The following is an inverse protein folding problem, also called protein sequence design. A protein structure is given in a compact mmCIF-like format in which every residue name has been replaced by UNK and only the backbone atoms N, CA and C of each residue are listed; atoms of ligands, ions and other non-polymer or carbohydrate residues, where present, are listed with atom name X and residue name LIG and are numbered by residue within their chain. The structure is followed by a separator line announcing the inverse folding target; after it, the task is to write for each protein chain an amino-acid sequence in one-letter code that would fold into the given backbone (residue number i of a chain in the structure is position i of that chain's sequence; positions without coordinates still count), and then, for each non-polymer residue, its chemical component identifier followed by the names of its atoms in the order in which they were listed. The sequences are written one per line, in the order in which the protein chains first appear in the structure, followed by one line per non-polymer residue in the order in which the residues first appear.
data_IF_444805818186
#
_entry.id   IF_444805818186
#
_cell.length_a   1.000
_cell.length_b   1.000
_cell.length_c   1.000
_cell.angle_alpha   90.00
_cell.angle_beta   90.00
_cell.angle_gamma   90.00
#
_symmetry.space_group_name_H-M   'P 1'
#
loop_
_entity.id
_entity.type
_entity.pdbx_description
1 polymer ?
#
# COMPACT_ATOMS: atom_id res chain seq x y z
N UNK A 1 -31.65 26.55 40.46
CA UNK A 1 -30.73 26.13 39.84
C UNK A 1 -31.24 24.57 39.69
N UNK A 2 -31.66 23.83 40.22
CA UNK A 2 -31.80 22.31 39.82
C UNK A 2 -32.86 21.77 38.86
N UNK A 3 -33.38 22.23 38.34
CA UNK A 3 -34.16 22.37 36.90
C UNK A 3 -33.31 22.70 35.49
N UNK A 4 -32.47 23.51 35.57
CA UNK A 4 -31.58 23.28 34.40
C UNK A 4 -30.58 22.10 34.10
N UNK A 5 -30.74 21.79 35.20
CA UNK A 5 -28.98 20.79 35.22
C UNK A 5 -30.07 19.15 34.77
N UNK A 6 -31.05 19.36 34.88
CA UNK A 6 -32.10 17.46 34.52
C UNK A 6 -32.30 17.77 33.00
N UNK A 7 -32.56 18.91 32.57
CA UNK A 7 -32.78 19.22 30.71
C UNK A 7 -31.53 18.74 29.72
N UNK A 8 -30.61 19.12 30.72
CA UNK A 8 -29.09 18.84 29.63
C UNK A 8 -28.67 17.23 29.72
N UNK A 9 -29.36 16.69 30.73
CA UNK A 9 -29.05 14.68 30.66
C UNK A 9 -29.60 14.45 29.60
N UNK A 10 -31.04 14.56 29.57
CA UNK A 10 -31.86 14.30 28.81
C UNK A 10 -31.69 14.22 27.39
N UNK A 11 -31.37 15.18 26.88
CA UNK A 11 -30.31 15.50 25.64
C UNK A 11 -29.73 14.21 25.14
N UNK A 12 -28.86 13.84 25.61
CA UNK A 12 -27.48 13.36 25.90
C UNK A 12 -28.40 11.51 25.67
N UNK A 13 -29.48 11.22 25.85
CA UNK A 13 -29.74 9.61 25.71
C UNK A 13 -30.92 9.79 24.62
N UNK A 14 -30.92 10.73 23.64
CA UNK A 14 -31.97 10.45 23.05
C UNK A 14 -31.48 10.71 21.53
N UNK A 15 -29.71 10.08 20.88
CA UNK A 15 -28.86 9.91 20.09
C UNK A 15 -29.85 8.91 19.38
N UNK A 16 -30.55 8.66 18.21
CA UNK A 16 -30.92 7.44 17.92
C UNK A 16 -29.54 6.51 17.71
N UNK A 17 -29.81 5.23 18.17
CA UNK A 17 -28.83 3.71 17.58
C UNK A 17 -28.57 3.64 16.58
N UNK A 18 -29.56 4.93 15.57
CA UNK A 18 -28.53 4.85 14.02
C UNK A 18 -27.43 5.07 14.28
N UNK A 19 -26.35 5.55 15.28
CA UNK A 19 -24.94 5.49 14.77
C UNK A 19 -24.43 5.06 16.25
N UNK A 20 -24.25 3.64 15.49
CA UNK A 20 -23.10 2.54 15.60
C UNK A 20 -23.58 1.27 15.13
N UNK A 21 -23.91 0.66 13.89
CA UNK A 21 -23.42 -0.42 13.72
C UNK A 21 -22.38 -0.54 12.90
N UNK A 22 -21.50 -0.31 13.63
CA UNK A 22 -20.01 -0.89 13.53
C UNK A 22 -19.58 -2.49 14.22
N UNK A 23 -20.81 -2.57 14.38
CA UNK A 23 -20.74 -4.35 15.05
C UNK A 23 -21.56 -5.42 14.00
N UNK A 24 -21.02 -6.29 13.15
CA UNK A 24 -21.00 -6.89 12.18
C UNK A 24 -22.59 -7.43 12.74
N UNK A 25 -24.12 -7.31 11.96
CA UNK A 25 -25.15 -8.12 12.50
C UNK A 25 -25.58 -9.26 11.66
N UNK A 26 -25.68 -10.35 11.69
CA UNK A 26 -25.62 -11.75 10.61
C UNK A 26 -26.86 -11.56 9.81
N UNK A 27 -27.65 -10.78 10.55
CA UNK A 27 -28.94 -10.11 9.16
C UNK A 27 -28.77 -9.29 8.55
N UNK A 28 -27.41 -8.49 8.59
CA UNK A 28 -27.15 -7.13 7.94
C UNK A 28 -26.88 -7.72 6.64
N UNK A 29 -27.93 -7.03 5.29
CA UNK A 29 -27.79 -7.21 4.11
C UNK A 29 -27.06 -5.60 3.88
N UNK A 30 -26.94 -6.13 2.67
CA UNK A 30 -26.60 -4.78 1.64
C UNK A 30 -27.22 -4.01 1.55
N UNK A 31 -26.64 -2.60 1.67
CA UNK A 31 -27.63 -1.52 1.25
C UNK A 31 -28.23 -1.70 -0.06
N UNK A 32 -29.22 -1.12 -0.19
CA UNK A 32 -30.47 -1.44 -1.50
C UNK A 32 -29.26 -0.42 -2.69
N UNK A 33 -28.88 -1.27 -3.99
CA UNK A 33 -28.20 -1.06 -4.73
C UNK A 33 -26.63 -1.38 -4.43
N UNK A 34 -26.44 -2.59 -3.82
CA UNK A 34 -24.73 -2.88 -3.42
C UNK A 34 -25.09 -4.67 -3.40
N UNK A 35 -26.64 -5.36 -3.67
CA UNK A 35 -26.57 -6.56 -3.77
C UNK A 35 -26.02 -7.34 -4.70
N UNK A 36 -25.12 -6.94 -5.50
CA UNK A 36 -24.67 -7.45 -6.68
C UNK A 36 -22.78 -7.91 -6.05
N UNK A 37 -22.58 -9.14 -6.24
CA UNK A 37 -21.08 -8.99 -6.27
C UNK A 37 -20.40 -8.19 -7.04
N UNK A 38 -19.34 -7.49 -5.71
CA UNK A 38 -18.80 -6.49 -6.44
C UNK A 38 -17.57 -7.24 -7.26
N UNK A 39 -17.25 -6.40 -8.60
CA UNK A 39 -16.01 -7.00 -9.48
C UNK A 39 -14.65 -6.97 -9.07
N UNK A 40 -13.71 -8.27 -8.86
CA UNK A 40 -12.78 -7.75 -9.03
C UNK A 40 -12.03 -7.06 -9.01
N UNK A 41 -10.69 -6.32 -8.60
CA UNK A 41 -9.77 -5.47 -8.84
C UNK A 41 -9.41 -5.64 -10.14
N UNK A 42 -8.69 -6.74 -9.99
CA UNK A 42 -8.05 -7.25 -11.67
C UNK A 42 -9.04 -6.90 -12.54
N UNK A 43 -10.12 -7.33 -12.72
CA UNK A 43 -11.44 -7.14 -14.02
C UNK A 43 -11.66 -6.06 -13.91
N UNK A 44 -11.61 -5.35 -12.97
CA UNK A 44 -12.63 -3.90 -12.76
C UNK A 44 -12.17 -2.58 -13.79
N UNK A 45 -11.08 -2.77 -14.19
CA UNK A 45 -10.63 -1.92 -15.73
C UNK A 45 -9.74 -0.64 -14.91
N UNK A 46 -9.62 -0.73 -13.71
CA UNK A 46 -8.77 1.04 -13.10
C UNK A 46 -7.48 1.19 -13.38
N UNK A 47 -7.60 2.20 -14.20
CA UNK A 47 -5.90 2.99 -14.26
C UNK A 47 -4.86 2.49 -13.21
N UNK A 48 -3.93 2.58 -13.46
CA UNK A 48 -3.15 2.31 -12.58
C UNK A 48 -2.58 3.09 -11.23
N UNK A 49 -3.53 4.55 -11.00
CA UNK A 49 -2.89 5.15 -10.32
C UNK A 49 -4.17 5.32 -9.12
N UNK A 50 -5.72 4.74 -9.84
CA UNK A 50 -6.92 4.21 -9.06
C UNK A 50 -6.53 2.86 -8.15
N UNK A 51 -5.75 2.04 -8.90
CA UNK A 51 -5.12 0.51 -8.62
C UNK A 51 -3.84 1.28 -7.28
N UNK A 52 -3.28 2.26 -7.12
CA UNK A 52 -2.34 2.43 -6.48
C UNK A 52 -3.47 2.97 -5.26
N UNK A 53 -4.62 3.45 -5.38
CA UNK A 53 -4.96 4.49 -4.25
C UNK A 53 -5.99 3.18 -3.47
N UNK A 54 -6.20 2.31 -4.31
CA UNK A 54 -7.25 1.20 -3.56
C UNK A 54 -6.21 0.02 -2.72
N UNK A 55 -4.99 -0.43 -3.21
CA UNK A 55 -4.36 -1.44 -2.87
C UNK A 55 -3.02 -0.92 -1.82
N UNK A 56 -2.47 0.47 -2.15
CA UNK A 56 -1.28 0.86 -1.64
C UNK A 56 -1.23 1.73 -0.54
N UNK A 57 -2.25 3.07 -1.22
CA UNK A 57 -2.10 4.31 -0.91
C UNK A 57 -2.74 4.46 0.53
N UNK A 58 -3.50 3.30 1.20
CA UNK A 58 -4.03 3.09 2.60
C UNK A 58 -2.66 3.25 3.71
N UNK A 59 -1.54 2.34 3.47
CA UNK A 59 -0.49 2.16 4.21
C UNK A 59 0.37 3.54 3.57
N UNK A 60 0.87 3.65 2.38
CA UNK A 60 2.02 4.63 2.01
C UNK A 60 1.61 5.93 1.61
N UNK A 61 0.40 6.20 1.68
CA UNK A 61 -0.23 7.86 1.31
C UNK A 61 -0.70 7.77 0.09
N UNK A 62 -1.08 8.78 -0.51
CA UNK A 62 -1.22 9.21 -1.77
C UNK A 62 0.02 9.39 -2.30
N UNK A 63 0.64 10.62 -1.70
CA UNK A 63 2.03 10.61 -2.18
C UNK A 63 3.06 10.01 -1.81
N UNK A 64 3.26 8.87 -1.41
CA UNK A 64 4.32 7.61 -1.21
C UNK A 64 5.06 8.15 0.38
N UNK A 65 4.43 9.20 0.84
CA UNK A 65 5.25 9.59 2.21
C UNK A 65 5.69 8.30 3.13
N UNK A 66 4.70 7.39 3.12
CA UNK A 66 4.34 6.48 4.01
C UNK A 66 3.96 6.91 5.63
N UNK A 67 4.16 6.19 6.54
CA UNK A 67 3.98 6.37 8.44
C UNK A 67 4.98 5.36 8.59
N UNK A 68 5.78 6.20 9.68
CA UNK A 68 6.56 5.95 10.85
C UNK A 68 6.54 5.09 11.39
N UNK A 69 5.17 6.11 11.96
CA UNK A 69 4.39 5.28 13.52
C UNK A 69 3.85 3.85 12.84
N UNK A 70 3.36 3.59 12.02
CA UNK A 70 2.55 2.33 11.45
C UNK A 70 3.62 1.26 10.65
N UNK A 71 5.05 1.72 10.59
CA UNK A 71 5.96 0.75 10.34
C UNK A 71 6.18 0.75 8.83
N UNK A 72 5.44 1.94 8.11
CA UNK A 72 5.54 1.52 6.40
C UNK A 72 6.64 3.00 6.02
N UNK A 73 7.36 2.35 4.78
CA UNK A 73 8.40 3.19 4.85
C UNK A 73 7.94 4.09 3.62
N UNK A 74 8.75 5.17 3.31
CA UNK A 74 8.47 6.05 2.70
C UNK A 74 8.86 5.75 1.36
N UNK A 75 8.09 5.53 0.11
CA UNK A 75 8.48 5.52 -1.26
C UNK A 75 9.10 6.45 -2.11
N UNK A 76 8.36 7.39 -1.49
CA UNK A 76 8.76 9.00 -2.70
C UNK A 76 10.44 9.42 -2.38
N UNK A 77 11.05 9.33 -3.67
CA UNK A 77 12.36 9.64 -3.54
C UNK A 77 13.27 8.74 -3.57
N UNK A 78 12.85 7.47 -2.74
CA UNK A 78 13.41 6.44 -2.69
C UNK A 78 13.10 5.11 -3.15
N UNK A 79 12.52 4.67 -3.30
CA UNK A 79 12.28 3.07 -3.93
C UNK A 79 12.74 2.44 -4.88
N UNK A 80 13.40 3.51 -6.04
CA UNK A 80 14.28 3.46 -7.01
C UNK A 80 15.47 2.57 -6.83
N UNK A 81 16.22 2.80 -5.27
CA UNK A 81 17.57 2.78 -4.78
C UNK A 81 17.23 0.68 -4.62
N UNK A 82 16.15 0.09 -4.24
CA UNK A 82 16.17 -1.15 -4.60
C UNK A 82 16.78 -1.78 -6.08
N UNK A 83 16.52 -1.00 -6.90
CA UNK A 83 16.87 -1.66 -8.10
C UNK A 83 18.46 -1.72 -8.23
N UNK A 84 19.07 -1.08 -7.52
CA UNK A 84 20.41 -0.70 -7.71
C UNK A 84 21.40 -1.50 -7.08
N UNK A 85 21.08 -2.54 -5.99
CA UNK A 85 21.27 -3.54 -5.66
C UNK A 85 20.85 -5.11 -5.75
N UNK A 86 21.71 -6.37 -6.07
CA UNK A 86 21.18 -7.38 -6.18
C UNK A 86 20.04 -8.25 -5.51
N UNK A 87 19.12 -8.45 -5.93
CA UNK A 87 18.05 -9.35 -5.30
C UNK A 87 16.93 -8.28 -4.70
N UNK A 88 17.01 -7.22 -5.20
CA UNK A 88 16.27 -5.16 -4.77
C UNK A 88 15.18 -5.59 -5.89
N UNK A 89 15.22 -5.74 -6.93
CA UNK A 89 14.47 -6.02 -8.03
C UNK A 89 13.28 -7.15 -7.53
N UNK A 90 13.72 -8.45 -7.22
CA UNK A 90 12.76 -9.69 -6.63
C UNK A 90 12.15 -8.92 -5.54
N UNK A 91 12.91 -8.24 -4.38
CA UNK A 91 12.12 -7.67 -3.36
C UNK A 91 11.03 -6.90 -3.55
N UNK A 92 10.78 -5.90 -4.42
CA UNK A 92 9.76 -4.95 -4.91
C UNK A 92 8.32 -6.04 -5.27
N UNK A 93 8.82 -6.99 -5.92
CA UNK A 93 7.76 -7.53 -6.19
C UNK A 93 7.39 -8.47 -5.36
N UNK A 94 8.22 -9.21 -3.95
CA UNK A 94 7.67 -10.25 -3.68
C UNK A 94 7.22 -9.65 -2.39
N UNK A 95 7.33 -8.82 -2.09
CA UNK A 95 6.70 -7.59 -0.57
C UNK A 95 5.46 -8.15 -0.37
N UNK A 96 4.86 -8.54 0.69
CA UNK A 96 3.57 -9.10 0.72
C UNK A 96 2.43 -8.14 -0.12
N UNK A 97 2.22 -6.72 0.58
CA UNK A 97 1.51 -5.73 -0.14
C UNK A 97 1.42 -6.02 -2.04
N UNK A 98 2.43 -6.10 -2.35
CA UNK A 98 2.80 -6.45 -4.03
C UNK A 98 2.39 -7.98 -4.47
N UNK A 99 3.10 -9.16 -3.63
CA UNK A 99 2.77 -10.46 -4.54
C UNK A 99 1.03 -10.55 -3.79
N UNK A 100 0.45 -10.09 -2.99
CA UNK A 100 -1.10 -10.76 -1.83
C UNK A 100 -1.43 -9.53 -2.55
N UNK A 101 -1.55 -8.74 -3.32
CA UNK A 101 -2.12 -7.57 -4.04
C UNK A 101 -3.04 -8.35 -4.84
N UNK A 102 -4.70 -7.70 -5.19
CA UNK A 102 -5.48 -8.01 -5.99
C UNK A 102 -5.89 -7.53 -7.21
N UNK A 103 -4.08 -6.81 -7.83
CA UNK A 103 -3.93 -7.25 -9.05
C UNK A 103 -3.31 -8.31 -9.60
N UNK A 104 -3.87 -8.38 -10.90
CA UNK A 104 -3.20 -9.35 -12.00
C UNK A 104 -1.77 -8.58 -12.02
N UNK A 105 -1.02 -9.60 -13.06
CA UNK A 105 0.57 -10.12 -12.92
C UNK A 105 0.84 -8.50 -14.03
N UNK A 106 0.13 -8.53 -14.94
CA UNK A 106 -0.01 -6.99 -15.77
C UNK A 106 -0.29 -5.89 -14.97
N UNK A 107 -1.21 -5.98 -14.13
CA UNK A 107 -1.60 -4.50 -13.43
C UNK A 107 -0.27 -4.78 -12.42
N UNK A 108 0.10 -5.57 -11.52
CA UNK A 108 0.91 -4.92 -10.67
C UNK A 108 1.97 -4.63 -11.80
N UNK A 109 3.23 -5.43 -12.65
CA UNK A 109 3.63 -4.91 -13.55
C UNK A 109 3.71 -3.23 -13.97
N UNK A 110 2.64 -2.89 -14.50
CA UNK A 110 1.93 -1.75 -14.81
C UNK A 110 2.78 -0.27 -13.41
N UNK A 111 1.80 -0.81 -12.48
CA UNK A 111 2.23 -0.40 -11.01
C UNK A 111 3.40 -0.29 -10.54
N UNK A 112 4.18 -1.26 -10.71
CA UNK A 112 5.67 -1.03 -10.33
C UNK A 112 6.36 0.27 -11.26
N UNK A 113 6.38 -0.33 -12.71
CA UNK A 113 6.40 0.48 -13.75
C UNK A 113 6.27 1.85 -13.40
N UNK A 114 5.13 2.20 -13.44
CA UNK A 114 4.37 3.85 -13.16
C UNK A 114 4.71 4.03 -11.79
N UNK A 115 5.35 3.38 -10.65
CA UNK A 115 6.09 3.63 -9.79
C UNK A 115 7.50 4.51 -9.56
N UNK A 116 8.36 3.51 -10.31
CA UNK A 116 9.89 2.90 -10.64
C UNK A 116 10.23 4.59 -11.84
N UNK A 117 9.38 5.28 -12.62
CA UNK A 117 10.14 5.99 -14.08
C UNK A 117 10.21 6.94 -12.58
N UNK A 118 11.18 8.04 -13.60
CA UNK A 118 11.59 9.10 -13.49
C UNK A 118 10.37 10.35 -13.11
N UNK A 119 9.94 10.54 -13.08
CA UNK A 119 8.65 11.28 -13.57
C UNK A 119 7.65 10.81 -11.91
N UNK A 120 7.41 9.35 -11.79
CA UNK A 120 6.90 8.93 -10.67
C UNK A 120 7.76 9.25 -9.58
N UNK A 121 7.11 7.75 -8.34
CA UNK A 121 7.57 7.68 -7.07
C UNK A 121 9.07 7.94 -6.74
N UNK A 122 9.47 6.70 -7.34
CA UNK A 122 10.91 6.51 -7.56
C UNK A 122 11.82 8.02 -7.76
N UNK A 123 11.25 8.66 -8.44
CA UNK A 123 12.32 10.14 -8.78
C UNK A 123 13.11 9.88 -9.23
N UNK A 124 14.17 10.92 -8.13
CA UNK A 124 15.81 10.55 -8.60
C UNK A 124 16.41 9.31 -7.98
N UNK A 125 15.87 8.36 -7.90
CA UNK A 125 16.21 7.04 -6.96
C UNK A 125 15.97 6.06 -8.25
N UNK A 126 15.71 6.14 -9.44
CA UNK A 126 15.62 5.83 -10.49
C UNK A 126 16.94 5.84 -11.41
N UNK A 127 17.18 4.17 -11.35
CA UNK A 127 18.75 3.97 -11.47
C UNK A 127 18.63 4.18 -13.59
N UNK A 128 19.75 4.56 -14.39
CA UNK A 128 19.86 5.17 -15.62
C UNK A 128 19.43 4.13 -16.31
N UNK A 129 19.94 2.77 -15.91
CA UNK A 129 19.76 1.46 -16.83
C UNK A 129 18.40 0.99 -16.78
N UNK A 130 17.65 1.42 -16.25
CA UNK A 130 16.33 0.91 -15.58
C UNK A 130 15.08 0.24 -16.84
N UNK A 131 15.21 -1.12 -16.61
CA UNK A 131 14.28 -1.99 -17.40
C UNK A 131 12.79 -2.24 -16.96
N UNK A 132 12.42 -1.71 -17.37
CA UNK A 132 10.59 -2.27 -16.89
C UNK A 132 10.04 -3.92 -16.82
N UNK A 133 9.44 -3.71 -15.73
CA UNK A 133 8.62 -5.28 -15.30
C UNK A 133 8.19 -5.65 -16.23
N UNK A 134 8.12 -6.72 -16.49
CA UNK A 134 7.15 -7.58 -17.24
C UNK A 134 6.12 -7.97 -16.72
N UNK A 135 4.72 -8.61 -17.33
CA UNK A 135 4.11 -9.55 -16.24
C UNK A 135 4.39 -10.92 -16.28
N UNK A 136 5.24 -11.66 -16.91
CA UNK A 136 6.00 -12.66 -16.90
C UNK A 136 6.56 -12.94 -15.78
N UNK A 137 7.96 -12.14 -15.66
CA UNK A 137 9.02 -11.83 -14.65
C UNK A 137 7.80 -11.12 -13.52
N UNK A 138 6.53 -10.95 -13.23
CA UNK A 138 6.00 -10.51 -11.53
C UNK A 138 5.47 -12.11 -11.53
N UNK A 139 5.19 -12.95 -13.00
CA UNK A 139 4.50 -13.90 -12.10
C UNK A 139 4.88 -15.07 -11.60
N UNK A 140 6.36 -15.08 -12.61
CA UNK A 140 7.43 -16.13 -11.90
C UNK A 140 7.89 -15.09 -10.05
N UNK A 141 8.08 -14.13 -10.49
CA UNK A 141 8.48 -13.52 -8.50
C UNK A 141 7.56 -13.51 -7.68
N UNK A 142 6.20 -13.74 -7.61
CA UNK A 142 5.15 -13.92 -6.91
C UNK A 142 4.75 -14.79 -6.62
N UNK A 143 5.19 -15.93 -7.28
CA UNK A 143 5.19 -17.69 -7.31
C UNK A 143 6.04 -17.61 -5.59
N UNK A 144 7.54 -17.14 -5.54
CA UNK A 144 8.15 -17.19 -4.67
C UNK A 144 7.65 -16.40 -3.67
N UNK A 145 7.32 -16.97 -2.25
CA UNK A 145 6.66 -16.33 -0.60
C UNK A 145 7.98 -15.91 -0.35
N UNK A 146 7.57 -14.61 0.24
CA UNK A 146 9.36 -14.21 1.09
C UNK A 146 8.59 -14.28 2.49
N UNK A 147 9.25 -14.90 3.14
CA UNK A 147 8.95 -15.24 4.83
C UNK A 147 10.09 -14.29 5.59
N UNK A 148 10.63 -14.11 5.23
CA UNK A 148 11.65 -12.75 6.00
C UNK A 148 11.52 -11.61 5.59
N UNK A 149 10.72 -11.02 6.09
CA UNK A 149 10.44 -9.31 5.09
C UNK A 149 11.79 -8.55 5.41
N UNK A 150 11.67 -8.39 7.70
CA UNK A 150 12.13 -7.22 7.44
C UNK A 150 13.90 -7.90 7.76
N UNK A 151 14.40 -9.12 7.33
CA UNK A 151 15.83 -9.54 7.38
C UNK A 151 16.09 -9.03 5.90
N UNK A 152 15.17 -9.77 4.99
CA UNK A 152 15.21 -9.26 3.89
C UNK A 152 16.16 -7.87 3.15
N UNK A 153 14.79 -7.06 3.45
CA UNK A 153 15.46 -5.89 3.69
C UNK A 153 16.21 -5.51 4.10
N UNK A 154 16.55 -5.77 5.31
CA UNK A 154 17.83 -5.13 6.13
C UNK A 154 18.57 -5.50 5.53
N UNK A 155 19.03 -6.67 5.26
CA UNK A 155 20.48 -6.97 4.29
C UNK A 155 20.67 -6.07 2.52
N UNK A 156 19.19 -5.56 1.81
CA UNK A 156 19.10 -4.94 1.02
C UNK A 156 19.66 -3.76 1.21
N UNK A 157 19.24 -2.61 2.63
CA UNK A 157 19.34 -1.84 2.83
C UNK A 157 21.32 -1.63 3.45
N UNK A 158 21.41 -2.66 3.99
CA UNK A 158 22.94 -2.87 4.25
C UNK A 158 23.78 -3.02 3.04
N UNK A 159 23.28 -3.81 1.97
CA UNK A 159 24.40 -3.38 0.76
C UNK A 159 24.04 -1.79 0.04
N UNK A 160 23.26 -1.43 0.38
CA UNK A 160 22.57 0.27 -0.55
C UNK A 160 23.85 0.92 0.71
N UNK A 161 23.99 1.26 1.98
CA UNK A 161 24.49 1.75 2.32
C UNK A 161 26.32 1.59 2.10
N UNK A 162 26.48 -0.11 1.53
CA UNK A 162 28.01 -0.34 1.22
C UNK A 162 28.24 0.06 0.04
N UNK A 163 26.83 0.88 -0.70
CA UNK A 163 27.47 1.40 -2.08
C UNK A 163 27.58 2.66 -1.73
N UNK A 164 27.43 3.74 -0.64
CA UNK A 164 27.28 4.93 -0.75
C UNK A 164 25.89 5.42 -0.44
N UNK A 165 24.90 4.48 -0.96
CA UNK A 165 23.13 5.50 -1.05
C UNK A 165 22.85 5.51 0.29
N UNK A 166 22.48 6.60 0.56
CA UNK A 166 21.81 7.39 1.64
C UNK A 166 20.20 6.82 1.82
N UNK A 167 20.25 6.39 3.09
CA UNK A 167 19.12 5.75 3.54
C UNK A 167 17.71 6.87 4.08
N UNK A 168 16.95 7.15 3.09
CA UNK A 168 15.65 7.97 3.48
C UNK A 168 14.53 7.54 3.31
N UNK A 169 14.31 6.32 3.46
CA UNK A 169 12.92 5.60 3.71
C UNK A 169 11.96 6.13 4.39
N UNK A 170 12.37 7.07 5.21
CA UNK A 170 11.80 7.49 6.45
C UNK A 170 11.29 6.45 7.70
N UNK A 171 12.20 5.63 7.54
CA UNK A 171 11.90 4.68 8.68
C UNK A 171 13.40 5.16 10.02
N UNK A 172 13.10 5.18 10.94
CA UNK A 172 13.93 5.16 12.31
C UNK A 172 15.17 3.95 11.77
N UNK A 173 16.28 4.53 11.74
CA UNK A 173 17.60 3.48 11.91
C UNK A 173 17.95 3.19 13.23
#
# INVERSE_FOLDING_TARGET
MGRLLILGLVCAMTAPLVHARAIPDPAQRHAPGNEALQKPIAQAGYSVGVNYQLQCAGCHLGNGMGSAANDTPRMAGFVGNFLKVPGGREFLVRVPGMSQSALDNAQLADLLNWLIRADGMAGKSTPADYQPYSADEVAALRAETMLNLPGTRAGLIQQMRAQGIAIEDGMNN
#
